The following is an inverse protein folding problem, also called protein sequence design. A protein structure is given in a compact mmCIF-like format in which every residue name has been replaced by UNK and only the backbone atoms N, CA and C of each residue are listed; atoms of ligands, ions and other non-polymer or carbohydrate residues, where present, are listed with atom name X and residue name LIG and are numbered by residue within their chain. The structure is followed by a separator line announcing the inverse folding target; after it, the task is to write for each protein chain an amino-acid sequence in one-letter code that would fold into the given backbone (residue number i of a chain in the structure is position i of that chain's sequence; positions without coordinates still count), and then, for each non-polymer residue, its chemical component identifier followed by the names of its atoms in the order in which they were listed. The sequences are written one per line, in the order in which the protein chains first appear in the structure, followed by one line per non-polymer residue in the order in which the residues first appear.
data_IF_576424577386
#
_entry.id   IF_576424577386
#
_cell.length_a   1.000
_cell.length_b   1.000
_cell.length_c   1.000
_cell.angle_alpha   90.00
_cell.angle_beta   90.00
_cell.angle_gamma   90.00
#
_symmetry.space_group_name_H-M   'P 1'
#
loop_
_entity.id
_entity.type
_entity.pdbx_description
1 polymer ?
#
# COMPACT_ATOMS: atom_id res chain seq x y z
N UNK A 1 -28.78 19.45 -6.13
CA UNK A 1 -28.42 18.40 -7.32
C UNK A 1 -29.16 17.62 -6.97
N UNK A 2 -30.46 17.45 -7.71
CA UNK A 2 -31.59 16.25 -7.53
C UNK A 2 -30.35 15.02 -7.46
N UNK A 3 -30.66 13.51 -6.91
CA UNK A 3 -30.26 12.04 -6.59
C UNK A 3 -30.56 11.91 -8.18
N UNK A 4 -30.00 11.82 -8.89
CA UNK A 4 -30.30 10.83 -10.12
C UNK A 4 -29.92 9.27 -9.57
N UNK A 5 -31.27 8.25 -9.52
CA UNK A 5 -30.92 6.84 -9.59
C UNK A 5 -30.85 6.18 -11.06
N UNK A 6 -29.71 5.45 -11.01
CA UNK A 6 -29.36 4.30 -12.28
C UNK A 6 -30.06 2.97 -11.49
N UNK A 7 -30.76 2.58 -12.59
CA UNK A 7 -31.25 0.68 -12.34
C UNK A 7 -30.63 0.36 -12.68
N UNK A 8 -30.07 -1.23 -12.87
CA UNK A 8 -29.91 -2.62 -13.33
C UNK A 8 -30.40 -3.56 -12.98
N UNK A 9 -31.07 -4.62 -13.75
CA UNK A 9 -31.71 -5.52 -13.42
C UNK A 9 -30.51 -6.38 -13.50
N UNK A 10 -30.67 -7.41 -12.45
CA UNK A 10 -29.48 -8.29 -11.92
C UNK A 10 -30.56 -9.64 -12.11
N UNK A 11 -29.97 -10.69 -12.72
CA UNK A 11 -30.37 -12.33 -12.44
C UNK A 11 -29.66 -13.32 -11.87
N UNK A 12 -30.19 -13.65 -11.09
CA UNK A 12 -29.33 -14.66 -10.37
C UNK A 12 -28.75 -15.95 -10.51
N UNK A 13 -27.56 -16.29 -10.74
CA UNK A 13 -27.59 -17.42 -11.74
C UNK A 13 -27.18 -18.73 -10.53
N UNK A 14 -27.60 -19.35 -10.11
CA UNK A 14 -27.21 -21.10 -9.44
C UNK A 14 -26.21 -20.95 -8.31
N UNK A 15 -25.09 -20.16 -8.06
CA UNK A 15 -23.73 -20.02 -7.39
C UNK A 15 -23.98 -18.60 -6.83
N UNK A 16 -22.65 -18.39 -6.19
CA UNK A 16 -22.56 -16.97 -5.28
C UNK A 16 -21.87 -16.05 -5.85
N UNK A 17 -22.49 -16.07 -7.28
CA UNK A 17 -22.54 -14.71 -8.19
C UNK A 17 -23.65 -14.31 -8.53
N UNK A 18 -23.57 -13.14 -9.19
CA UNK A 18 -24.69 -12.64 -10.04
C UNK A 18 -24.47 -11.88 -11.32
N UNK A 19 -25.11 -12.49 -12.43
CA UNK A 19 -24.80 -11.85 -13.61
C UNK A 19 -25.80 -10.77 -13.98
N UNK A 20 -25.70 -9.49 -14.28
CA UNK A 20 -25.72 -8.26 -14.78
C UNK A 20 -26.38 -8.73 -16.23
N UNK A 21 -27.74 -7.95 -16.51
CA UNK A 21 -28.29 -8.07 -18.03
C UNK A 21 -28.54 -6.49 -18.45
N UNK A 22 -27.72 -6.13 -19.10
CA UNK A 22 -27.79 -4.19 -19.80
C UNK A 22 -27.66 -4.51 -21.18
N UNK A 23 -28.41 -3.95 -21.98
CA UNK A 23 -27.82 -3.19 -23.80
C UNK A 23 -27.28 -2.58 -24.12
N UNK A 24 -25.87 -2.56 -25.21
CA UNK A 24 -25.40 -1.82 -25.66
C UNK A 24 -26.19 -0.96 -25.93
N UNK A 25 -25.78 0.56 -26.51
CA UNK A 25 -26.40 1.44 -27.96
C UNK A 25 -26.93 1.02 -29.26
N UNK A 26 -26.87 -0.62 -29.59
CA UNK A 26 -27.32 -1.09 -30.36
C UNK A 26 -28.35 -2.18 -30.15
N UNK A 27 -28.35 -2.34 -28.62
CA UNK A 27 -29.90 -3.09 -28.54
C UNK A 27 -29.17 -4.41 -28.00
N UNK A 28 -27.91 -4.86 -28.06
CA UNK A 28 -27.18 -5.93 -27.98
C UNK A 28 -27.78 -6.38 -26.12
N UNK A 29 -28.14 -6.73 -26.10
CA UNK A 29 -28.10 -7.83 -24.62
C UNK A 29 -26.46 -8.46 -24.09
N UNK A 30 -25.92 -7.62 -22.95
CA UNK A 30 -24.75 -8.24 -22.79
C UNK A 30 -24.75 -8.78 -21.39
N UNK A 31 -24.03 -9.98 -20.92
CA UNK A 31 -24.12 -10.46 -19.50
C UNK A 31 -22.73 -10.38 -18.83
N UNK A 32 -22.62 -9.25 -17.81
CA UNK A 32 -21.93 -9.04 -17.91
C UNK A 32 -21.75 -9.16 -15.73
N UNK A 33 -20.50 -9.57 -15.68
CA UNK A 33 -19.99 -9.63 -14.02
C UNK A 33 -19.94 -8.77 -13.16
N UNK A 34 -20.32 -6.95 -13.86
CA UNK A 34 -20.25 -5.79 -13.73
C UNK A 34 -20.94 -4.82 -13.79
N UNK A 35 -21.87 -3.92 -13.71
CA UNK A 35 -22.22 -2.96 -13.92
C UNK A 35 -21.66 -1.50 -14.05
N UNK A 36 -22.53 -0.93 -15.32
CA UNK A 36 -21.77 0.19 -15.75
C UNK A 36 -23.13 1.25 -15.84
N UNK A 37 -22.66 2.36 -15.92
CA UNK A 37 -23.36 3.72 -16.01
C UNK A 37 -22.51 4.75 -16.79
N UNK A 38 -23.31 5.06 -18.07
CA UNK A 38 -23.10 6.24 -18.31
C UNK A 38 -23.40 7.90 -17.30
N UNK A 39 -22.88 8.34 -16.78
CA UNK A 39 -22.98 9.13 -15.79
C UNK A 39 -22.33 10.88 -16.32
N UNK A 40 -23.06 11.98 -16.44
CA UNK A 40 -22.87 13.13 -17.02
C UNK A 40 -21.77 13.28 -16.10
N UNK A 41 -20.51 14.38 -16.51
CA UNK A 41 -19.99 14.66 -15.48
C UNK A 41 -20.47 16.18 -14.61
N UNK A 42 -20.33 16.02 -13.26
CA UNK A 42 -20.61 17.27 -12.18
C UNK A 42 -19.47 17.28 -11.22
N UNK A 43 -19.37 18.17 -10.70
CA UNK A 43 -18.76 18.22 -9.30
C UNK A 43 -19.57 17.47 -8.19
N UNK A 44 -18.79 16.52 -7.34
CA UNK A 44 -19.45 16.39 -6.24
C UNK A 44 -18.97 14.96 -5.88
N UNK A 45 -19.75 14.30 -5.02
CA UNK A 45 -19.93 12.64 -5.12
C UNK A 45 -20.40 11.94 -6.13
N UNK A 46 -19.84 10.66 -6.63
CA UNK A 46 -20.64 9.97 -7.29
C UNK A 46 -20.26 8.23 -6.46
N UNK A 47 -21.93 7.76 -6.05
CA UNK A 47 -21.69 6.82 -5.07
C UNK A 47 -22.86 5.82 -5.80
N UNK A 48 -22.34 4.54 -5.45
CA UNK A 48 -22.57 3.53 -6.13
C UNK A 48 -22.95 2.68 -4.85
N UNK A 49 -24.35 2.57 -5.17
CA UNK A 49 -25.33 1.43 -3.74
C UNK A 49 -26.09 0.39 -4.12
N UNK A 50 -25.52 -0.44 -3.45
CA UNK A 50 -26.23 -1.81 -3.75
C UNK A 50 -27.17 -2.12 -2.40
N UNK A 51 -28.65 -3.02 -3.10
CA UNK A 51 -29.88 -2.74 -2.30
C UNK A 51 -29.86 -4.65 -2.85
N UNK A 52 -30.59 -5.54 -1.38
CA UNK A 52 -31.07 -6.99 -1.36
C UNK A 52 -32.44 -6.71 -2.58
N UNK A 53 -33.08 -7.97 -1.82
CA UNK A 53 -34.26 -8.50 -2.56
C UNK A 53 -35.26 -7.71 -1.99
N UNK A 54 -35.15 -7.41 -0.53
CA UNK A 54 -35.92 -6.49 0.42
C UNK A 54 -35.95 -5.33 0.24
N UNK A 55 -34.79 -4.27 -0.32
CA UNK A 55 -34.42 -3.20 -0.46
C UNK A 55 -33.79 -2.22 0.09
N UNK A 56 -33.07 -3.26 1.19
CA UNK A 56 -32.30 -3.09 2.27
C UNK A 56 -31.00 -2.61 1.43
N UNK A 57 -29.91 -1.80 2.07
CA UNK A 57 -28.83 -1.38 1.53
C UNK A 57 -27.70 -2.35 1.95
N UNK A 58 -27.07 -3.08 0.81
CA UNK A 58 -25.93 -3.85 1.42
C UNK A 58 -24.70 -3.07 1.10
N UNK A 59 -24.51 -2.83 2.91
CA UNK A 59 -22.77 -2.20 3.39
C UNK A 59 -21.72 -2.62 2.53
N UNK A 60 -21.28 -1.85 1.98
CA UNK A 60 -19.94 -1.78 1.16
C UNK A 60 -18.71 -1.95 2.01
N UNK A 61 -17.88 -3.02 2.95
CA UNK A 61 -16.81 -2.87 3.63
C UNK A 61 -15.04 -1.94 3.14
N UNK A 62 -15.34 -1.99 2.01
CA UNK A 62 -13.89 -1.76 1.29
C UNK A 62 -14.09 -0.48 0.88
N UNK A 63 -15.09 0.76 0.98
CA UNK A 63 -14.76 1.91 1.03
C UNK A 63 -14.55 2.20 -0.52
N UNK A 64 -14.60 1.87 -1.83
CA UNK A 64 -14.65 1.78 -3.11
C UNK A 64 -16.26 2.49 -3.57
N UNK A 65 -17.25 2.24 -2.99
CA UNK A 65 -18.23 2.76 -3.57
C UNK A 65 -18.75 3.81 -3.98
N UNK A 66 -17.57 4.77 -3.60
CA UNK A 66 -17.56 6.38 -3.96
C UNK A 66 -16.17 6.97 -4.74
N UNK A 67 -16.48 8.13 -5.50
CA UNK A 67 -15.66 8.99 -6.08
C UNK A 67 -15.95 10.06 -5.67
N UNK A 68 -15.18 11.31 -5.48
CA UNK A 68 -15.46 12.27 -5.18
C UNK A 68 -14.34 13.50 -5.64
N UNK A 69 -15.25 14.59 -6.40
CA UNK A 69 -14.31 15.33 -7.29
C UNK A 69 -13.44 16.15 -6.32
N UNK A 70 -12.33 16.44 -6.70
CA UNK A 70 -11.42 17.10 -5.68
C UNK A 70 -11.00 18.51 -6.07
N UNK A 71 -10.56 18.83 -4.75
CA UNK A 71 -10.00 20.60 -5.26
C UNK A 71 -9.07 20.42 -5.19
N UNK A 72 -8.31 21.80 -5.28
CA UNK A 72 -6.91 21.85 -5.39
C UNK A 72 -6.18 21.36 -4.63
N UNK A 73 -4.55 20.84 -5.07
CA UNK A 73 -4.04 20.66 -4.18
C UNK A 73 -3.46 21.63 -2.92
N UNK A 74 -3.45 21.11 -1.65
CA UNK A 74 -3.37 22.18 -0.55
C UNK A 74 -2.33 21.48 0.68
N UNK A 75 -2.41 20.10 0.84
CA UNK A 75 -1.63 19.56 1.28
C UNK A 75 -0.95 18.15 0.99
N UNK A 76 -0.25 18.26 1.80
CA UNK A 76 0.65 16.73 1.75
C UNK A 76 0.18 15.82 3.09
N UNK A 77 -0.10 14.51 2.84
CA UNK A 77 -0.29 13.05 3.49
C UNK A 77 0.60 12.40 3.51
N UNK A 78 1.06 11.83 4.79
CA UNK A 78 2.03 10.80 4.52
C UNK A 78 1.53 9.43 5.35
N UNK A 79 2.36 8.49 5.16
CA UNK A 79 1.85 7.31 5.74
C UNK A 79 2.90 6.11 5.39
N UNK A 80 3.75 5.67 6.32
CA UNK A 80 4.98 4.62 6.37
C UNK A 80 3.96 3.06 6.07
N UNK A 81 4.15 2.22 5.52
CA UNK A 81 4.05 0.59 5.03
C UNK A 81 4.42 0.29 6.63
N UNK A 82 5.26 0.33 7.14
CA UNK A 82 5.89 -0.16 8.56
C UNK A 82 6.18 0.92 9.61
N UNK A 83 6.13 1.01 10.43
CA UNK A 83 6.12 2.38 11.55
C UNK A 83 7.69 1.84 12.97
N UNK A 84 7.42 0.48 12.20
CA UNK A 84 8.29 0.04 13.32
C UNK A 84 9.47 -0.90 12.51
N UNK A 85 10.86 -1.00 12.29
CA UNK A 85 11.89 -1.70 11.84
C UNK A 85 13.07 -2.00 12.39
N UNK A 86 14.00 -3.12 11.66
CA UNK A 86 14.98 -4.01 12.41
C UNK A 86 16.21 -2.57 12.74
N UNK A 87 16.64 -2.13 13.02
CA UNK A 87 18.15 -1.32 13.23
C UNK A 87 19.06 -2.46 13.00
N UNK A 88 19.29 -2.88 11.49
CA UNK A 88 20.24 -3.65 11.16
C UNK A 88 20.97 -3.26 9.79
N UNK A 89 20.98 -1.98 9.48
CA UNK A 89 21.79 -1.37 8.84
C UNK A 89 21.12 -1.56 7.25
N UNK A 90 20.21 -2.45 6.97
CA UNK A 90 19.00 -2.57 6.00
C UNK A 90 17.86 -2.40 5.75
N UNK A 91 17.22 -2.83 7.00
CA UNK A 91 15.88 -2.56 6.80
C UNK A 91 15.12 -1.93 6.42
N UNK A 92 14.22 -1.91 5.50
CA UNK A 92 13.35 -0.22 5.16
C UNK A 92 12.26 -0.03 5.49
N UNK A 93 11.59 1.17 5.19
CA UNK A 93 10.14 1.54 5.46
C UNK A 93 10.17 1.72 4.36
N UNK A 94 8.82 1.75 3.79
CA UNK A 94 8.28 2.92 1.98
C UNK A 94 7.34 3.90 3.05
N UNK A 95 7.70 5.14 2.93
CA UNK A 95 7.21 6.48 3.30
C UNK A 95 6.17 6.84 1.98
N UNK A 96 4.83 6.65 1.43
CA UNK A 96 3.82 7.09 0.61
C UNK A 96 3.36 8.57 1.13
N UNK A 97 3.58 9.24 -0.04
CA UNK A 97 3.16 10.75 0.30
C UNK A 97 2.40 10.79 -0.47
N UNK A 98 1.24 11.41 -0.26
CA UNK A 98 0.12 11.53 -1.30
C UNK A 98 -0.57 13.46 -1.28
N UNK A 99 -0.43 13.55 -2.23
CA UNK A 99 -0.66 15.24 -2.49
C UNK A 99 -2.34 15.47 -2.42
N UNK A 100 -2.93 15.94 -1.85
CA UNK A 100 -4.75 15.84 -1.66
C UNK A 100 -5.00 17.60 -1.19
N UNK A 101 -6.04 17.71 -1.52
CA UNK A 101 -7.25 18.82 -1.29
C UNK A 101 -7.28 19.31 0.18
N UNK A 102 -7.75 20.14 0.72
CA UNK A 102 -7.86 20.26 1.78
C UNK A 102 -8.85 19.74 2.80
N UNK A 103 -10.11 19.11 1.90
CA UNK A 103 -10.78 17.78 2.40
C UNK A 103 -10.00 16.35 2.58
N UNK A 104 -8.53 16.59 2.08
CA UNK A 104 -7.73 15.02 2.25
C UNK A 104 -8.19 14.20 0.87
N UNK A 105 -8.85 14.25 0.07
CA UNK A 105 -9.11 13.75 -1.24
C UNK A 105 -7.42 14.09 -2.05
N UNK A 106 -7.08 12.85 -2.16
CA UNK A 106 -5.83 12.85 -3.49
C UNK A 106 -6.11 13.02 -4.88
N UNK A 107 -5.36 14.18 -5.16
CA UNK A 107 -5.37 15.05 -6.35
C UNK A 107 -4.79 14.25 -7.36
N UNK A 108 -5.63 13.70 -7.95
CA UNK A 108 -5.18 12.69 -9.24
C UNK A 108 -3.96 13.63 -10.44
N UNK A 109 -4.47 14.97 -10.82
CA UNK A 109 -3.51 15.48 -11.56
C UNK A 109 -2.44 16.34 -10.86
N UNK A 110 -1.99 16.00 -9.65
CA UNK A 110 -1.10 16.41 -9.35
C UNK A 110 0.62 16.39 -9.05
N UNK A 111 1.33 17.22 -9.83
CA UNK A 111 2.51 17.16 -10.16
C UNK A 111 3.44 18.12 -9.43
N UNK A 112 2.90 18.11 -8.31
CA UNK A 112 4.21 19.29 -7.52
C UNK A 112 5.43 18.53 -7.45
N UNK A 113 6.53 19.05 -6.95
CA UNK A 113 7.96 18.37 -6.71
C UNK A 113 8.11 18.30 -4.88
N UNK A 114 7.63 17.14 -4.62
CA UNK A 114 8.49 16.73 -3.32
C UNK A 114 9.13 16.78 -2.74
N UNK A 115 9.92 17.57 -1.58
CA UNK A 115 11.64 17.18 -1.09
C UNK A 115 11.19 16.63 0.32
N UNK A 116 12.04 15.69 0.10
CA UNK A 116 12.14 14.75 1.48
C UNK A 116 13.33 15.39 2.71
N UNK A 117 13.15 15.20 3.66
CA UNK A 117 14.34 15.35 4.70
C UNK A 117 13.99 14.34 5.60
N UNK A 118 15.10 13.46 6.09
CA UNK A 118 15.15 12.83 7.04
C UNK A 118 16.09 12.93 8.53
N UNK A 119 15.60 12.75 9.48
CA UNK A 119 16.04 13.18 10.52
C UNK A 119 16.52 12.05 11.70
N UNK A 120 18.05 11.69 11.91
CA UNK A 120 17.76 10.23 13.07
C UNK A 120 18.20 8.81 12.73
N UNK A 121 17.80 8.30 13.05
CA UNK A 121 18.86 6.69 12.67
C UNK A 121 17.89 6.11 11.38
N UNK A 122 17.70 6.82 10.64
CA UNK A 122 17.25 6.69 9.33
C UNK A 122 18.08 7.30 7.93
N UNK A 123 18.50 6.80 6.57
CA UNK A 123 18.85 7.23 5.38
C UNK A 123 17.51 6.75 4.41
N UNK A 124 17.57 8.60 3.45
CA UNK A 124 17.07 8.20 2.29
C UNK A 124 17.74 7.56 1.63
N UNK A 125 17.44 6.35 1.06
CA UNK A 125 17.92 5.42 -0.20
C UNK A 125 17.40 5.31 -1.65
N UNK A 126 16.24 6.08 -1.79
CA UNK A 126 15.63 6.31 -2.56
C UNK A 126 14.47 7.13 -2.68
N UNK A 127 14.09 7.89 -4.07
CA UNK A 127 12.63 7.96 -4.36
C UNK A 127 12.30 7.66 -5.49
N UNK A 128 10.76 7.74 -5.80
CA UNK A 128 10.11 6.80 -6.69
C UNK A 128 8.92 7.43 -6.70
N UNK A 129 7.98 8.10 -8.42
CA UNK A 129 6.81 8.11 -8.06
C UNK A 129 5.70 7.01 -8.96
N UNK A 130 6.16 5.60 -9.88
CA UNK A 130 5.85 4.90 -10.26
C UNK A 130 5.34 5.54 -11.67
N UNK A 131 5.91 6.51 -12.11
CA UNK A 131 6.26 7.13 -13.74
C UNK A 131 6.87 6.92 -14.40
N UNK A 132 6.33 5.82 -15.54
CA UNK A 132 7.65 4.96 -16.49
C UNK A 132 8.53 5.58 -17.30
N UNK A 133 8.14 7.00 -17.70
CA UNK A 133 9.07 8.25 -18.43
C UNK A 133 9.46 8.61 -17.50
N UNK A 134 9.67 9.12 -16.44
CA UNK A 134 10.39 9.98 -15.74
C UNK A 134 11.98 9.59 -15.66
N UNK A 135 13.07 10.69 -15.96
CA UNK A 135 14.04 10.07 -16.08
C UNK A 135 14.77 10.81 -15.01
N UNK A 136 14.03 11.02 -14.67
CA UNK A 136 14.80 11.67 -13.15
C UNK A 136 15.43 10.81 -12.31
N UNK A 137 16.65 10.93 -11.76
CA UNK A 137 17.53 10.11 -10.54
C UNK A 137 16.61 9.83 -9.03
N UNK A 138 16.67 8.59 -8.98
CA UNK A 138 16.18 7.77 -8.08
C UNK A 138 16.70 8.14 -6.45
N UNK A 139 18.43 8.49 -6.44
CA UNK A 139 19.14 8.95 -5.32
C UNK A 139 19.50 10.37 -5.54
N UNK A 140 17.87 11.16 -5.32
CA UNK A 140 17.85 12.59 -5.07
C UNK A 140 16.86 12.42 -3.71
N UNK A 141 17.15 13.80 -3.13
CA UNK A 141 15.87 13.95 -1.96
C UNK A 141 14.46 14.23 -2.22
N UNK A 142 14.40 14.69 -3.80
CA UNK A 142 12.93 15.17 -4.28
C UNK A 142 12.58 14.30 -5.25
N UNK A 143 11.42 14.24 -5.50
CA UNK A 143 10.66 13.84 -6.49
C UNK A 143 10.05 14.54 -7.33
N UNK A 144 9.26 14.63 -8.55
CA UNK A 144 7.69 14.93 -8.80
C UNK A 144 6.79 14.01 -8.51
N UNK A 145 5.39 14.50 -7.96
CA UNK A 145 4.25 14.03 -8.06
C UNK A 145 4.05 13.06 -9.07
N UNK A 146 3.14 11.79 -9.00
CA UNK A 146 2.50 11.26 -10.04
C UNK A 146 1.30 10.56 -9.69
N UNK A 147 -0.15 11.13 -10.27
CA UNK A 147 -1.19 11.17 -9.90
C UNK A 147 -1.50 11.14 -8.09
N UNK A 148 -0.71 12.46 -7.75
CA UNK A 148 -0.95 12.91 -7.11
C UNK A 148 0.10 11.95 -5.13
N UNK A 149 0.84 11.23 -6.36
CA UNK A 149 1.63 10.33 -5.14
C UNK A 149 3.26 10.66 -5.43
N UNK A 150 3.52 9.99 -4.56
CA UNK A 150 5.44 10.18 -5.00
C UNK A 150 5.89 8.96 -3.30
N UNK A 151 6.66 8.57 -3.43
CA UNK A 151 7.05 7.68 -2.46
C UNK A 151 8.71 8.25 -2.18
N UNK A 152 9.14 7.38 -1.06
CA UNK A 152 10.49 7.91 -0.57
C UNK A 152 11.03 6.20 0.55
N UNK A 153 12.17 6.12 0.39
CA UNK A 153 12.67 4.52 0.67
C UNK A 153 13.36 4.97 1.49
N UNK A 154 13.40 4.38 3.06
CA UNK A 154 14.33 4.96 3.88
C UNK A 154 14.96 3.48 4.78
N UNK A 155 16.26 3.22 4.90
CA UNK A 155 16.81 2.32 5.32
C UNK A 155 17.08 2.76 6.54
N UNK A 156 16.67 1.74 7.69
CA UNK A 156 17.23 1.72 9.20
C UNK A 156 18.83 2.14 9.29
N UNK A 157 19.72 3.07 10.11
CA UNK A 157 21.10 2.66 10.52
C UNK A 157 21.01 1.28 11.42
N UNK A 158 22.26 1.02 12.40
CA UNK A 158 22.95 0.28 12.77
C UNK A 158 22.27 0.27 14.11
N UNK A 159 22.41 1.71 14.81
CA UNK A 159 21.61 1.74 16.09
C UNK A 159 20.41 2.24 16.25
N UNK A 160 19.32 1.63 17.04
CA UNK A 160 17.92 1.95 17.64
C UNK A 160 17.84 3.17 18.39
N UNK A 161 16.63 3.19 17.63
CA UNK A 161 16.10 4.34 18.50
C UNK A 161 14.82 4.90 17.12
N UNK A 162 14.79 5.76 16.42
CA UNK A 162 13.56 6.81 15.33
C UNK A 162 14.38 7.60 14.49
N UNK A 163 13.82 7.37 13.39
CA UNK A 163 14.01 8.46 12.53
C UNK A 163 12.66 8.85 11.84
N UNK A 164 12.71 10.17 11.65
CA UNK A 164 11.37 11.48 11.14
C UNK A 164 11.22 11.65 9.82
N UNK A 165 10.51 11.41 8.90
CA UNK A 165 10.93 11.84 7.32
C UNK A 165 9.77 12.94 7.37
N UNK A 166 10.52 14.43 6.68
CA UNK A 166 9.48 15.28 6.68
C UNK A 166 9.47 15.53 5.07
N UNK A 167 8.21 15.70 4.27
CA UNK A 167 8.22 16.12 3.24
C UNK A 167 7.45 17.60 3.33
N UNK A 168 8.14 18.08 2.07
CA UNK A 168 7.23 19.52 1.58
C UNK A 168 7.46 19.46 0.13
N UNK A 169 6.23 20.17 -0.05
CA UNK A 169 6.44 20.95 -1.06
C UNK A 169 5.68 22.15 -1.46
N UNK A 170 6.27 23.06 -2.26
CA UNK A 170 5.86 24.51 -2.72
C UNK A 170 4.00 24.94 -2.46
N UNK A 171 3.94 25.72 -1.69
CA UNK A 171 2.61 26.13 -1.60
C UNK A 171 1.98 25.11 -0.85
N UNK A 172 2.10 24.33 -0.83
CA UNK A 172 1.47 22.99 0.36
C UNK A 172 1.89 22.98 1.73
N UNK A 173 0.72 23.04 2.65
CA UNK A 173 1.30 22.56 3.92
C UNK A 173 2.36 21.04 3.72
N UNK A 174 3.37 21.11 4.49
CA UNK A 174 4.06 19.84 4.90
C UNK A 174 3.80 18.58 5.93
N UNK A 175 4.05 17.37 5.46
CA UNK A 175 3.55 16.15 5.92
C UNK A 175 4.97 15.65 6.86
N UNK A 176 4.82 14.80 8.12
CA UNK A 176 5.69 14.40 8.56
C UNK A 176 5.22 12.98 9.08
N UNK A 177 6.33 11.84 9.27
CA UNK A 177 5.90 10.57 10.22
C UNK A 177 7.23 10.29 10.41
N UNK A 178 7.21 9.50 11.84
CA UNK A 178 7.75 8.93 12.38
C UNK A 178 7.92 7.55 12.40
N UNK A 179 9.47 6.98 12.00
CA UNK A 179 9.67 5.12 12.25
C UNK A 179 10.52 4.96 13.79
N UNK A 180 9.88 4.10 14.45
CA UNK A 180 11.16 3.44 15.58
C UNK A 180 11.82 2.65 14.72
N UNK A 181 12.77 2.44 15.33
CA UNK A 181 14.40 1.20 15.14
C UNK A 181 14.44 0.33 16.36
N UNK A 182 13.95 -1.21 16.30
CA UNK A 182 14.72 -1.95 17.12
C UNK A 182 15.81 -2.45 16.99
N UNK A 183 16.57 -2.44 17.98
CA UNK A 183 17.73 -3.15 17.92
C UNK A 183 17.66 -4.73 17.72
N UNK A 184 18.50 -4.98 16.94
CA UNK A 184 18.80 -6.50 16.82
C UNK A 184 20.22 -6.76 17.15
N UNK A 185 19.93 -7.80 18.44
CA UNK A 185 20.75 -8.36 18.28
C UNK A 185 21.88 -8.72 17.34
N UNK A 186 23.19 -8.37 17.01
CA UNK A 186 24.16 -9.03 15.76
C UNK A 186 24.42 -10.65 16.53
N UNK A 187 23.46 -11.39 16.57
CA UNK A 187 23.74 -12.31 16.23
C UNK A 187 24.69 -13.30 17.06
N UNK A 188 25.70 -12.90 17.99
CA UNK A 188 26.03 -13.90 18.93
C UNK A 188 25.29 -14.55 19.48
N UNK A 189 24.52 -15.54 19.34
CA UNK A 189 23.38 -16.28 19.64
C UNK A 189 23.93 -16.07 21.44
N UNK A 190 23.60 -16.00 22.63
CA UNK A 190 23.26 -16.56 23.73
C UNK A 190 23.09 -17.95 23.44
N UNK A 191 24.42 -18.73 23.95
CA UNK A 191 24.93 -19.97 24.10
C UNK A 191 23.72 -20.47 24.99
N UNK A 192 22.39 -20.44 24.28
CA UNK A 192 21.48 -21.22 25.13
C UNK A 192 21.76 -22.68 25.13
N UNK A 193 22.31 -23.23 26.44
CA UNK A 193 22.32 -24.65 26.79
C UNK A 193 21.28 -25.60 25.87
N UNK A 194 21.32 -26.38 24.77
CA UNK A 194 20.15 -26.88 24.11
C UNK A 194 20.05 -28.11 24.93
N UNK A 195 19.63 -28.41 26.65
CA UNK A 195 19.38 -29.28 27.39
C UNK A 195 18.84 -30.63 26.66
N UNK A 196 18.28 -30.55 25.98
CA UNK A 196 17.77 -32.11 25.09
C UNK A 196 17.55 -31.39 22.98
N UNK A 197 17.14 -31.76 22.00
CA UNK A 197 16.71 -31.86 21.05
C UNK A 197 16.21 -32.63 20.46
N UNK A 198 15.15 -33.19 19.65
CA UNK A 198 14.53 -34.31 18.83
C UNK A 198 14.46 -33.82 17.40
N UNK A 199 15.08 -34.42 16.64
CA UNK A 199 14.96 -34.64 15.41
C UNK A 199 14.35 -35.68 14.84
N UNK A 200 12.61 -35.39 14.33
CA UNK A 200 11.65 -35.74 13.53
C UNK A 200 11.91 -36.33 12.23
N UNK A 201 13.20 -36.09 11.78
CA UNK A 201 13.38 -36.58 10.20
C UNK A 201 14.03 -37.71 10.30
N UNK A 202 13.55 -39.20 9.35
CA UNK A 202 14.19 -40.52 9.62
C UNK A 202 15.12 -39.84 7.76
N UNK A 203 16.82 -40.54 8.04
CA UNK A 203 17.77 -40.26 7.10
C UNK A 203 18.06 -41.69 6.85
N UNK A 204 17.48 -41.79 5.54
CA UNK A 204 18.08 -43.00 4.74
C UNK A 204 19.24 -43.12 4.01
N UNK A 205 20.42 -43.50 4.79
CA UNK A 205 21.33 -43.83 4.53
C UNK A 205 21.98 -45.14 3.67
N UNK A 206 23.19 -45.18 2.68
CA UNK A 206 22.87 -46.32 2.06
C UNK A 206 24.33 -46.94 2.85
N UNK A 207 24.19 -48.16 2.63
CA UNK A 207 24.80 -48.81 3.50
C UNK A 207 26.74 -48.94 3.22
N UNK A 208 27.10 -48.33 3.75
CA UNK A 208 28.89 -48.30 4.28
C UNK A 208 29.07 -46.69 4.46
N UNK A 209 28.40 -45.80 4.07
CA UNK A 209 28.38 -44.50 4.50
C UNK A 209 28.00 -44.06 5.56
N UNK A 210 29.15 -43.32 6.39
CA UNK A 210 28.90 -42.73 7.31
C UNK A 210 28.35 -41.31 7.48
N UNK A 211 26.85 -40.92 8.00
CA UNK A 211 25.85 -39.63 7.68
C UNK A 211 27.31 -38.34 7.94
N UNK A 212 27.43 -37.76 7.47
CA UNK A 212 28.05 -36.65 8.23
C UNK A 212 26.70 -35.33 8.51
N UNK A 213 26.27 -35.21 9.67
CA UNK A 213 25.59 -34.18 10.19
C UNK A 213 26.36 -32.20 9.86
N UNK A 214 25.20 -31.67 9.34
CA UNK A 214 25.46 -30.59 9.81
C UNK A 214 26.13 -29.99 10.96
N UNK A 215 27.69 -29.51 11.03
CA UNK A 215 27.99 -29.09 12.16
C UNK A 215 27.34 -27.28 12.72
N UNK A 216 26.10 -26.93 11.94
CA UNK A 216 25.18 -25.64 12.30
C UNK A 216 24.10 -26.40 12.22
N UNK A 217 23.25 -26.03 13.22
CA UNK A 217 21.83 -26.31 13.35
C UNK A 217 20.98 -24.76 13.33
N UNK A 218 20.65 -24.39 11.94
CA UNK A 218 19.82 -23.20 12.21
C UNK A 218 18.06 -23.42 13.04
N UNK A 219 18.67 -22.60 13.67
CA UNK A 219 16.90 -22.81 14.94
C UNK A 219 16.63 -21.36 14.33
N UNK A 220 15.14 -21.82 13.96
CA UNK A 220 14.00 -20.52 13.74
C UNK A 220 13.22 -20.42 14.85
N UNK A 221 12.98 -19.23 15.85
CA UNK A 221 12.10 -19.03 16.45
C UNK A 221 10.74 -18.47 16.05
#
# INVERSE_FOLDING_TARGET
LGKKAFTQKTTAVGYTYQIYEGEDKNGTEHKNLYLTWKVPYADGTLEAVAYDADGNIIENTDGRSSVTTTGEAAKLQMSADRTEIAADGKDLSYVTVDVTDQNGNIVPDAENRVTFNVEGDGVLVGVDNGNSPDHDSYLVDNRKAFSGKVLAIVQSKKTGGSFTVTATADGLESAAATVTTYSVSDGTPEEKEIDSFWMSKTYYVKTGNIPVFPTTIETRY
#
